data_IF_919382838696
#
_entry.id   IF_919382838696
#
_cell.length_a   1.000
_cell.length_b   1.000
_cell.length_c   1.000
_cell.angle_alpha   90.00
_cell.angle_beta   90.00
_cell.angle_gamma   90.00
#
_symmetry.space_group_name_H-M   'P 1'
#
loop_
_entity.id
_entity.type
_entity.pdbx_description
1 polymer ?
#
# COMPACT_ATOMS: atom_id res chain seq x y z
N UNK A 1 -6.56 4.48 -24.68
CA UNK A 1 -6.12 5.46 -23.68
C UNK A 1 -5.39 4.03 -22.82
N UNK A 2 -4.35 3.54 -23.30
CA UNK A 2 -3.39 2.19 -22.93
C UNK A 2 -2.92 2.51 -21.82
N UNK A 3 -2.44 2.57 -20.74
CA UNK A 3 -1.65 2.77 -19.49
C UNK A 3 -0.76 1.44 -19.32
N UNK A 4 -0.32 1.24 -20.44
CA UNK A 4 0.71 0.41 -19.82
C UNK A 4 1.75 0.53 -18.67
N UNK A 5 1.08 0.73 -17.49
CA UNK A 5 2.07 1.10 -16.03
C UNK A 5 0.65 0.53 -15.46
N UNK A 6 0.70 -1.13 -15.22
CA UNK A 6 -0.37 -1.63 -14.31
C UNK A 6 0.10 -1.98 -12.87
N UNK A 7 1.65 -1.34 -12.90
CA UNK A 7 2.54 -1.46 -11.92
C UNK A 7 2.00 -0.92 -10.50
N UNK A 8 2.39 0.54 -11.34
CA UNK A 8 2.96 1.78 -10.21
C UNK A 8 1.56 1.87 -9.81
N UNK A 9 0.02 2.13 -10.19
CA UNK A 9 -1.12 2.46 -9.31
C UNK A 9 -1.46 1.52 -8.57
N UNK A 10 -1.05 -0.17 -8.70
CA UNK A 10 -1.49 -0.82 -8.04
C UNK A 10 -0.44 -0.93 -6.44
N UNK A 11 1.32 -1.18 -7.06
CA UNK A 11 1.96 -0.82 -5.43
C UNK A 11 1.71 0.79 -4.83
N UNK A 12 1.30 1.81 -5.49
CA UNK A 12 0.47 3.06 -5.11
C UNK A 12 -0.73 2.45 -3.93
N UNK A 13 -1.10 1.63 -4.68
CA UNK A 13 -2.81 0.95 -3.68
C UNK A 13 -2.18 0.24 -2.25
N UNK A 14 -1.18 -0.45 -2.72
CA UNK A 14 -0.71 -1.13 -1.72
C UNK A 14 -0.08 -0.83 -0.15
N UNK A 15 0.56 0.00 -0.66
CA UNK A 15 1.37 1.36 -0.11
C UNK A 15 0.24 2.05 1.25
N UNK A 16 -1.13 2.81 0.52
CA UNK A 16 -2.44 3.27 0.90
C UNK A 16 -2.59 2.07 2.18
N UNK A 17 -3.12 1.12 1.61
CA UNK A 17 -3.61 -0.22 2.16
C UNK A 17 -2.71 -0.35 3.06
N UNK A 18 -1.63 -0.55 3.46
CA UNK A 18 -0.88 -0.87 4.34
C UNK A 18 -0.86 0.02 5.64
N UNK A 19 -0.72 1.76 4.93
CA UNK A 19 -0.74 3.02 6.13
C UNK A 19 -2.19 2.62 6.64
N UNK A 20 -3.11 2.37 6.41
CA UNK A 20 -4.58 2.04 6.55
C UNK A 20 -5.09 1.01 7.58
N UNK A 21 -4.13 -0.21 7.37
CA UNK A 21 -4.29 -1.26 8.73
C UNK A 21 -2.86 -0.85 9.23
N UNK A 22 -2.24 -0.32 9.58
CA UNK A 22 -1.07 0.39 10.72
C UNK A 22 -2.38 0.96 11.48
N UNK A 23 -2.62 2.07 11.27
CA UNK A 23 -3.38 2.91 11.72
C UNK A 23 -4.58 2.38 12.72
N UNK A 24 -5.25 0.98 12.30
CA UNK A 24 -5.79 0.07 13.06
C UNK A 24 -5.21 -0.23 14.59
N UNK A 25 -3.93 -0.57 14.36
CA UNK A 25 -3.21 -0.29 15.63
C UNK A 25 -2.89 0.48 16.47
N UNK A 26 -2.76 1.76 15.93
CA UNK A 26 -2.82 3.08 16.52
C UNK A 26 -3.46 4.26 15.78
N UNK A 27 -4.44 4.72 16.30
CA UNK A 27 -5.44 5.71 15.38
C UNK A 27 -4.57 7.34 15.45
N UNK A 28 -3.30 7.39 16.31
CA UNK A 28 -2.44 8.59 15.62
C UNK A 28 -1.57 8.55 14.60
N UNK A 29 -1.60 7.69 13.98
CA UNK A 29 -0.70 6.91 13.12
C UNK A 29 -1.24 7.79 12.06
N UNK A 30 -2.50 7.91 11.51
CA UNK A 30 -3.41 7.92 10.36
C UNK A 30 -4.31 8.75 10.78
N UNK A 31 -3.89 10.98 11.13
CA UNK A 31 -4.89 11.54 11.29
C UNK A 31 -5.36 11.92 10.25
N UNK A 32 -5.19 11.85 8.70
CA UNK A 32 -6.34 11.90 7.88
C UNK A 32 -6.10 11.40 6.63
N UNK A 33 -7.12 10.24 5.99
CA UNK A 33 -6.56 9.43 4.80
C UNK A 33 -7.99 10.57 4.03
N UNK A 34 -7.85 11.19 2.38
CA UNK A 34 -8.56 12.06 2.06
C UNK A 34 -8.51 10.97 0.87
N UNK A 35 -8.72 9.49 0.67
CA UNK A 35 -8.71 9.03 -0.55
C UNK A 35 -9.79 7.98 -0.33
N UNK A 36 -9.90 7.49 -1.99
CA UNK A 36 -11.64 6.26 -1.99
C UNK A 36 -11.89 5.83 -0.79
N UNK A 37 -13.29 6.61 -0.21
CA UNK A 37 -14.26 5.85 0.95
C UNK A 37 -13.72 4.23 0.74
N UNK A 38 -14.13 3.87 -0.15
CA UNK A 38 -14.50 2.15 -0.60
C UNK A 38 -12.88 1.56 0.14
N UNK A 39 -11.67 2.15 0.11
CA UNK A 39 -10.43 1.47 0.62
C UNK A 39 -10.69 1.30 2.41
N UNK A 40 -10.76 2.18 2.63
CA UNK A 40 -11.16 2.45 3.74
C UNK A 40 -11.74 1.74 4.88
N UNK A 41 -13.13 1.53 4.04
CA UNK A 41 -14.22 0.32 4.60
C UNK A 41 -13.88 -0.73 4.38
N UNK A 42 -13.24 -1.21 3.15
CA UNK A 42 -12.29 -2.83 2.81
C UNK A 42 -11.57 -2.97 4.17
N UNK A 43 -10.68 -1.93 3.91
CA UNK A 43 -9.93 -2.50 5.34
C UNK A 43 -10.25 -2.20 6.50
N UNK A 44 -11.13 -1.47 7.09
CA UNK A 44 -12.18 -1.56 8.24
C UNK A 44 -12.75 -2.58 8.24
N UNK A 45 -13.52 -3.52 7.40
CA UNK A 45 -13.98 -4.34 7.89
C UNK A 45 -13.49 -5.93 7.71
N UNK A 46 -12.06 -5.79 7.67
CA UNK A 46 -10.99 -6.85 7.88
C UNK A 46 -10.54 -7.31 9.61
N UNK A 47 -10.12 -8.22 9.39
CA UNK A 47 -9.67 -8.62 11.05
C UNK A 47 -8.49 -7.79 11.09
N UNK A 48 -8.20 -6.98 12.72
CA UNK A 48 -7.01 -6.35 12.51
C UNK A 48 -5.85 -7.62 12.67
N UNK A 49 -4.75 -7.32 11.42
CA UNK A 49 -3.87 -8.28 11.12
C UNK A 49 -2.67 -8.35 12.69
N UNK A 50 -2.11 -8.91 12.48
CA UNK A 50 -0.82 -9.09 13.98
C UNK A 50 0.04 -8.18 13.15
N UNK A 51 1.16 -7.68 13.96
CA UNK A 51 1.99 -6.45 13.89
C UNK A 51 2.88 -7.05 12.89
N UNK A 52 3.46 -8.56 13.19
CA UNK A 52 4.47 -9.10 12.47
C UNK A 52 3.97 -9.31 10.89
N UNK A 53 2.68 -9.43 10.60
CA UNK A 53 2.25 -9.15 9.05
C UNK A 53 2.58 -8.12 8.72
N UNK A 54 2.46 -7.27 9.09
CA UNK A 54 2.03 -5.71 8.23
C UNK A 54 3.64 -5.88 8.42
N UNK A 55 4.56 -6.14 8.99
CA UNK A 55 6.61 -6.28 8.55
C UNK A 55 6.41 -6.56 7.74
N UNK A 56 5.93 -7.80 7.43
CA UNK A 56 6.44 -8.91 6.18
C UNK A 56 5.58 -8.09 5.17
N UNK A 57 4.40 -7.86 4.79
CA UNK A 57 3.86 -7.13 4.17
C UNK A 57 4.61 -5.92 3.60
N UNK A 58 4.86 -4.87 4.46
CA UNK A 58 6.05 -3.88 4.16
C UNK A 58 7.05 -4.19 3.37
N UNK A 59 7.82 -5.31 3.89
CA UNK A 59 9.08 -6.19 3.73
C UNK A 59 9.00 -6.47 1.71
N UNK A 60 8.04 -7.13 1.80
CA UNK A 60 7.22 -7.43 0.26
C UNK A 60 7.71 -6.26 -1.02
N UNK A 61 6.57 -5.29 -0.35
CA UNK A 61 5.97 -4.33 -0.54
C UNK A 61 7.84 -3.58 -1.42
N UNK A 62 8.51 -3.03 -0.28
CA UNK A 62 9.66 -2.63 -0.09
C UNK A 62 10.10 -3.19 -1.93
N UNK A 63 10.73 -4.48 -1.52
CA UNK A 63 11.27 -5.35 -2.94
C UNK A 63 10.00 -5.06 -4.34
N UNK A 64 9.30 -5.01 -4.07
CA UNK A 64 8.40 -4.90 -5.29
C UNK A 64 8.67 -3.35 -6.05
N UNK A 65 8.63 -2.37 -5.09
CA UNK A 65 9.22 -1.19 -5.42
C UNK A 65 10.41 -0.74 -5.95
N UNK A 66 11.40 -1.32 -5.37
CA UNK A 66 12.67 -1.08 -5.77
C UNK A 66 12.58 -1.93 -7.43
N UNK A 67 11.94 -3.18 -7.57
CA UNK A 67 12.17 -3.67 -9.01
C UNK A 67 11.18 -2.95 -9.99
N UNK A 68 10.26 -1.94 -9.26
CA UNK A 68 9.42 -1.38 -10.62
C UNK A 68 10.57 0.31 -10.86
N UNK A 69 11.13 0.45 -9.87
CA UNK A 69 11.91 2.16 -10.12
C UNK A 69 13.11 1.18 -11.33
N UNK A 70 13.65 0.10 -10.44
CA UNK A 70 15.23 -0.83 -11.23
C UNK A 70 14.32 -0.86 -12.83
N UNK A 71 13.11 -0.98 -12.58
CA UNK A 71 12.71 -1.63 -14.48
C UNK A 71 12.37 -0.03 -15.15
N UNK A 72 12.10 1.18 -14.55
CA UNK A 72 11.80 2.12 -15.06
C UNK A 72 13.11 3.09 -15.64
N UNK A 73 14.11 2.63 -14.69
CA UNK A 73 15.34 3.41 -15.14
C UNK A 73 16.25 2.29 -16.10
N UNK A 74 15.78 1.17 -16.41
CA UNK A 74 16.56 0.49 -18.08
C UNK A 74 15.65 0.85 -18.80
N UNK A 75 14.85 1.37 -19.01
CA UNK A 75 13.73 1.98 -20.16
C UNK A 75 14.18 3.47 -21.04
N UNK A 76 15.31 4.13 -19.95
CA UNK A 76 15.77 4.94 -20.13
C UNK A 76 16.70 4.99 -21.24
#
# INVERSE_FOLDING_TARGET
MTVDGAAAPELVRRYVELGLRLGRHNPDIVDSYYGPVAWRDRISAEPVPASAALVDEARRLIVDLDADASSADHQL
#
